data_IF_821185995695
#
_entry.id   IF_821185995695
#
_cell.length_a   1.000
_cell.length_b   1.000
_cell.length_c   1.000
_cell.angle_alpha   90.00
_cell.angle_beta   90.00
_cell.angle_gamma   90.00
#
_symmetry.space_group_name_H-M   'P 1'
#
loop_
_entity.id
_entity.type
_entity.pdbx_description
1 polymer ?
#
# COMPACT_ATOMS: atom_id res chain seq x y z
N UNK A 1 -9.65 -20.19 -18.06
CA UNK A 1 -9.43 -18.53 -17.81
C UNK A 1 -8.27 -18.05 -18.64
N UNK A 2 -8.84 -16.66 -18.89
CA UNK A 2 -7.57 -16.06 -19.62
C UNK A 2 -6.73 -15.54 -19.07
N UNK A 3 -5.41 -15.63 -19.86
CA UNK A 3 -4.08 -16.08 -18.63
C UNK A 3 -3.76 -14.36 -18.29
N UNK A 4 -2.87 -14.09 -16.99
CA UNK A 4 -2.62 -12.52 -16.68
C UNK A 4 -2.13 -12.20 -17.83
N UNK A 5 -2.21 -10.80 -18.19
CA UNK A 5 -2.42 -9.79 -19.08
C UNK A 5 -1.03 -9.56 -19.30
N UNK A 6 0.18 -9.47 -18.80
CA UNK A 6 1.65 -9.52 -19.26
C UNK A 6 2.24 -10.93 -19.49
N UNK A 7 1.42 -11.88 -19.74
CA UNK A 7 1.98 -13.26 -19.84
C UNK A 7 1.98 -13.05 -21.48
N UNK A 8 1.11 -12.29 -22.23
CA UNK A 8 0.75 -12.33 -23.63
C UNK A 8 0.65 -10.93 -24.62
N UNK A 9 0.58 -10.10 -23.78
CA UNK A 9 0.67 -8.75 -24.22
C UNK A 9 1.81 -7.97 -24.84
N UNK A 10 2.88 -8.59 -24.42
CA UNK A 10 4.27 -7.81 -25.36
C UNK A 10 5.10 -9.84 -25.22
N UNK A 11 5.93 -9.90 -26.19
CA UNK A 11 6.62 -10.83 -26.00
C UNK A 11 7.98 -10.97 -26.03
N UNK A 12 8.68 -9.84 -25.55
CA UNK A 12 9.81 -9.39 -25.66
C UNK A 12 9.72 -9.28 -23.96
N UNK A 13 9.07 -8.53 -23.55
CA UNK A 13 8.74 -8.21 -21.96
C UNK A 13 8.12 -9.50 -21.54
N UNK A 14 7.53 -10.30 -21.91
CA UNK A 14 7.32 -11.42 -21.12
C UNK A 14 8.28 -12.34 -21.17
N UNK A 15 9.06 -12.53 -21.70
CA UNK A 15 10.46 -13.22 -22.24
C UNK A 15 11.19 -12.49 -21.34
N UNK A 16 11.40 -11.02 -20.92
CA UNK A 16 12.22 -10.66 -19.66
C UNK A 16 11.97 -11.18 -18.47
N UNK A 17 10.42 -10.98 -18.42
CA UNK A 17 9.68 -11.05 -17.18
C UNK A 17 10.03 -12.90 -16.41
N UNK A 18 9.77 -13.55 -17.30
CA UNK A 18 10.05 -15.07 -17.01
C UNK A 18 11.36 -15.57 -17.14
N UNK A 19 12.70 -15.11 -17.58
CA UNK A 19 13.80 -14.89 -17.34
C UNK A 19 14.69 -14.41 -16.13
N UNK A 20 13.88 -13.48 -15.45
CA UNK A 20 14.12 -13.14 -14.35
C UNK A 20 13.57 -13.57 -12.93
N UNK A 21 12.01 -14.50 -13.50
CA UNK A 21 11.47 -15.15 -12.31
C UNK A 21 11.54 -16.46 -12.45
N UNK A 22 12.83 -16.82 -12.95
CA UNK A 22 13.18 -18.55 -13.13
C UNK A 22 14.38 -18.96 -12.11
N UNK A 23 14.84 -18.17 -11.17
CA UNK A 23 15.56 -18.32 -9.79
C UNK A 23 15.15 -17.61 -9.42
N UNK A 24 15.06 -18.24 -7.37
CA UNK A 24 14.58 -17.59 -6.50
C UNK A 24 16.26 -16.69 -5.76
N UNK A 25 17.58 -17.10 -6.90
CA UNK A 25 18.70 -16.51 -6.63
C UNK A 25 18.32 -15.06 -6.78
N UNK A 26 17.71 -14.86 -8.02
CA UNK A 26 17.59 -13.66 -8.40
C UNK A 26 16.62 -12.70 -7.79
N UNK A 27 17.49 -11.42 -7.19
CA UNK A 27 17.08 -10.68 -5.94
C UNK A 27 15.50 -9.83 -6.87
N UNK A 28 14.92 -10.56 -7.86
CA UNK A 28 14.02 -9.48 -8.48
C UNK A 28 12.78 -10.73 -8.95
N UNK A 29 13.00 -11.90 -8.79
CA UNK A 29 12.14 -13.18 -8.93
C UNK A 29 10.97 -12.36 -8.64
N UNK A 30 10.29 -12.36 -7.38
CA UNK A 30 9.55 -12.23 -6.76
C UNK A 30 8.20 -11.42 -7.18
N UNK A 31 9.36 -10.30 -7.84
CA UNK A 31 8.49 -8.80 -8.88
C UNK A 31 8.55 -9.00 -9.92
N UNK A 32 9.32 -9.86 -10.43
CA UNK A 32 9.09 -10.92 -12.16
C UNK A 32 7.43 -11.45 -12.00
N UNK A 33 7.51 -12.33 -11.17
CA UNK A 33 6.47 -13.33 -10.90
C UNK A 33 5.23 -12.87 -10.59
N UNK A 34 5.29 -11.38 -10.25
CA UNK A 34 4.13 -10.60 -9.44
C UNK A 34 3.52 -10.54 -10.75
N UNK A 35 4.18 -9.33 -11.72
CA UNK A 35 4.00 -9.30 -13.29
C UNK A 35 3.59 -10.70 -13.79
N UNK A 36 3.57 -11.41 -13.85
CA UNK A 36 3.36 -12.79 -14.64
C UNK A 36 2.00 -13.44 -14.30
N UNK A 37 1.71 -12.97 -13.01
CA UNK A 37 0.58 -13.44 -12.26
C UNK A 37 -0.61 -12.29 -12.13
N UNK A 38 -0.30 -11.22 -12.32
CA UNK A 38 -1.08 -10.29 -11.58
C UNK A 38 -2.81 -10.29 -12.92
N UNK A 39 -3.70 -10.62 -12.59
CA UNK A 39 -4.94 -11.06 -13.04
C UNK A 39 -6.07 -9.46 -12.94
N UNK A 40 -5.26 -8.55 -12.59
CA UNK A 40 -5.78 -7.47 -12.31
C UNK A 40 -5.70 -6.00 -12.94
N UNK A 41 -4.31 -6.26 -13.68
CA UNK A 41 -4.42 -5.36 -14.61
C UNK A 41 -4.70 -5.08 -16.03
N UNK A 42 -5.89 -3.85 -16.17
CA UNK A 42 -6.67 -4.02 -17.63
C UNK A 42 -5.79 -3.78 -18.37
N UNK A 43 -6.53 -3.61 -19.97
CA UNK A 43 -5.77 -3.38 -21.40
C UNK A 43 -5.13 -2.09 -21.07
N UNK A 44 -5.99 -0.93 -21.19
CA UNK A 44 -6.03 0.33 -20.92
C UNK A 44 -4.50 0.17 -20.13
N UNK A 45 -4.75 -0.06 -19.22
CA UNK A 45 -3.13 0.19 -17.93
C UNK A 45 -2.06 -0.29 -18.83
N UNK A 46 -2.39 -1.73 -19.44
CA UNK A 46 -1.25 -2.42 -20.03
C UNK A 46 -0.31 -1.46 -21.29
N UNK A 47 -1.61 -0.57 -22.06
CA UNK A 47 -0.76 0.34 -23.16
C UNK A 47 -0.23 0.96 -22.87
N UNK A 48 -0.93 1.99 -21.67
CA UNK A 48 -0.24 2.89 -21.12
C UNK A 48 1.13 3.08 -20.92
N UNK A 49 1.00 1.81 -19.82
CA UNK A 49 2.35 0.96 -19.39
C UNK A 49 3.53 1.32 -20.78
N UNK A 50 3.11 0.49 -21.68
CA UNK A 50 3.89 0.14 -22.97
C UNK A 50 3.96 1.64 -23.44
N UNK A 51 3.19 2.60 -23.73
CA UNK A 51 3.80 3.84 -24.03
C UNK A 51 4.72 4.58 -23.39
N UNK A 52 4.75 4.38 -22.60
CA UNK A 52 6.00 4.76 -21.54
C UNK A 52 7.20 4.08 -21.63
N UNK A 53 6.86 3.50 -22.61
CA UNK A 53 8.26 2.72 -23.05
C UNK A 53 9.04 1.56 -21.78
N UNK A 54 8.09 1.18 -20.80
CA UNK A 54 8.38 0.29 -19.88
C UNK A 54 8.59 -1.01 -20.19
N UNK A 55 8.14 -1.56 -20.91
CA UNK A 55 8.10 -3.13 -21.81
C UNK A 55 9.12 -2.71 -22.64
N UNK A 56 9.86 -1.65 -23.27
CA UNK A 56 10.86 -1.72 -24.32
C UNK A 56 12.40 -1.88 -23.69
N UNK A 57 13.56 -2.24 -24.20
CA UNK A 57 14.84 -1.72 -23.50
C UNK A 57 15.21 -2.17 -22.08
N UNK A 58 14.89 -3.00 -21.57
CA UNK A 58 15.08 -3.70 -20.31
C UNK A 58 16.28 -4.28 -20.83
N UNK A 59 17.38 -3.17 -20.31
CA UNK A 59 18.80 -4.58 -20.55
C UNK A 59 18.99 -5.48 -18.65
N UNK A 60 18.35 -4.56 -17.87
CA UNK A 60 18.05 -5.49 -16.77
C UNK A 60 17.09 -4.90 -15.90
N UNK A 61 16.77 -5.21 -14.60
CA UNK A 61 16.23 -5.04 -13.82
C UNK A 61 16.03 -3.84 -13.16
N UNK A 62 17.26 -3.10 -13.11
CA UNK A 62 17.28 -1.72 -12.53
C UNK A 62 16.86 -0.64 -13.45
N UNK A 63 17.19 -0.58 -14.99
CA UNK A 63 16.40 -0.16 -16.02
C UNK A 63 15.23 -0.36 -16.15
N UNK A 64 14.64 -1.41 -15.80
CA UNK A 64 13.04 -1.70 -15.29
C UNK A 64 12.71 -0.57 -14.55
N UNK A 65 13.25 -1.14 -13.23
CA UNK A 65 12.60 0.02 -12.11
C UNK A 65 12.88 1.43 -12.49
N UNK A 66 13.92 1.95 -13.31
CA UNK A 66 13.85 2.81 -13.27
C UNK A 66 12.65 3.75 -14.34
N UNK A 67 12.43 2.98 -15.14
CA UNK A 67 11.37 3.42 -16.07
C UNK A 67 9.85 2.65 -15.75
N UNK A 68 9.80 1.92 -14.96
CA UNK A 68 8.58 1.98 -14.06
C UNK A 68 8.25 3.00 -12.84
N UNK A 69 9.08 3.73 -12.33
CA UNK A 69 9.33 4.99 -11.53
C UNK A 69 8.72 5.81 -12.73
N UNK A 70 9.19 6.10 -13.47
CA UNK A 70 8.91 7.31 -14.53
C UNK A 70 7.75 6.84 -15.16
N UNK A 71 7.01 5.64 -15.14
CA UNK A 71 5.78 5.95 -15.49
C UNK A 71 4.44 5.93 -14.19
N UNK A 72 4.92 5.47 -13.00
CA UNK A 72 4.29 5.80 -11.63
C UNK A 72 4.41 7.54 -11.43
N UNK A 73 5.39 7.95 -11.88
CA UNK A 73 5.30 9.45 -11.94
C UNK A 73 4.18 10.36 -12.52
N UNK A 74 4.12 9.82 -13.95
CA UNK A 74 3.48 10.14 -14.98
C UNK A 74 2.02 9.89 -14.95
N UNK A 75 1.49 8.84 -14.23
CA UNK A 75 0.56 8.24 -14.46
C UNK A 75 -0.72 7.52 -13.14
N UNK A 76 0.03 7.73 -11.86
CA UNK A 76 -0.29 6.84 -10.47
C UNK A 76 -0.16 8.13 -10.09
N UNK A 77 1.19 9.00 -9.32
CA UNK A 77 1.76 9.67 -8.58
C UNK A 77 1.94 11.05 -8.93
N UNK A 78 0.37 11.60 -9.42
CA UNK A 78 0.26 12.82 -10.18
C UNK A 78 0.22 13.62 -8.84
N UNK A 79 0.99 14.84 -9.48
CA UNK A 79 0.84 16.13 -8.66
C UNK A 79 0.32 16.74 -8.03
N UNK A 80 0.22 17.21 -6.68
CA UNK A 80 -1.29 17.55 -6.31
C UNK A 80 -0.79 18.79 -6.27
N UNK A 81 -1.97 20.08 -6.86
CA UNK A 81 -1.88 21.43 -6.55
C UNK A 81 -1.46 22.20 -4.88
N UNK A 82 -1.21 23.15 -5.14
CA UNK A 82 -1.21 23.78 -3.55
C UNK A 82 -2.29 23.82 -2.58
N UNK A 83 -3.20 23.20 -3.04
CA UNK A 83 -5.04 22.95 -2.10
C UNK A 83 -4.11 21.48 -1.65
N UNK A 84 -4.02 20.62 -1.82
CA UNK A 84 -4.05 19.25 -1.64
C UNK A 84 -4.98 18.56 -2.18
N UNK A 85 -4.82 17.32 -1.89
CA UNK A 85 -5.88 16.12 -2.04
C UNK A 85 -7.11 16.52 -2.09
N UNK A 86 -8.15 16.14 -3.18
CA UNK A 86 -9.59 16.89 -3.16
C UNK A 86 -10.34 16.21 -2.39
N UNK A 87 -11.60 16.34 -2.15
CA UNK A 87 -12.76 15.79 -1.52
C UNK A 87 -13.21 14.37 -2.45
N UNK A 88 -13.44 14.92 -3.28
CA UNK A 88 -13.62 14.28 -4.84
C UNK A 88 -13.01 13.73 -5.88
N UNK A 89 -13.20 13.19 -6.33
CA UNK A 89 -11.95 12.70 -8.08
C UNK A 89 -13.34 12.51 -9.46
N UNK A 90 -12.56 12.99 -10.38
CA UNK A 90 -13.20 12.70 -11.22
C UNK A 90 -12.63 12.07 -12.37
N UNK A 91 -13.05 10.51 -12.73
CA UNK A 91 -12.24 9.39 -13.56
C UNK A 91 -11.91 10.00 -15.19
N UNK A 92 -12.79 11.28 -15.14
CA UNK A 92 -12.41 11.70 -16.49
C UNK A 92 -11.33 13.39 -16.49
N UNK A 93 -11.06 13.26 -15.37
CA UNK A 93 -9.60 14.77 -15.09
C UNK A 93 -8.38 14.12 -15.79
N UNK A 94 -7.29 14.60 -16.09
CA UNK A 94 -5.65 14.11 -16.23
C UNK A 94 -5.12 14.08 -14.61
N UNK A 95 -6.04 14.67 -13.95
CA UNK A 95 -5.54 14.60 -12.55
C UNK A 95 -6.15 13.84 -11.72
N UNK A 96 -6.99 12.55 -11.90
CA UNK A 96 -6.91 11.55 -11.47
C UNK A 96 -5.88 10.64 -11.82
N UNK A 97 -5.41 9.82 -11.00
CA UNK A 97 -4.67 8.80 -11.24
C UNK A 97 -5.26 7.63 -11.97
N UNK A 98 -4.50 7.12 -12.29
CA UNK A 98 -4.70 6.17 -13.81
C UNK A 98 -5.52 4.92 -13.11
N UNK A 99 -5.05 4.18 -11.78
CA UNK A 99 -5.76 3.47 -10.86
C UNK A 99 -7.39 3.38 -10.91
N UNK A 100 -7.89 5.14 -10.58
CA UNK A 100 -8.79 4.93 -10.60
C UNK A 100 -9.59 5.75 -12.01
N UNK A 101 -9.06 5.84 -12.92
CA UNK A 101 -9.40 6.25 -14.29
C UNK A 101 -10.28 4.80 -14.95
N UNK A 102 -9.26 3.75 -14.79
CA UNK A 102 -9.30 2.45 -15.43
C UNK A 102 -9.09 1.53 -14.33
N UNK A 103 -10.17 1.33 -13.46
CA UNK A 103 -10.03 0.18 -12.81
C UNK A 103 -10.66 -1.46 -13.47
N UNK A 104 -9.98 -2.01 -13.15
CA UNK A 104 -10.12 -3.35 -14.38
C UNK A 104 -11.61 -4.12 -13.96
N UNK A 105 -11.90 -4.01 -12.56
CA UNK A 105 -12.58 -4.58 -11.71
C UNK A 105 -13.78 -3.20 -11.21
N UNK A 106 -14.77 -3.82 -11.16
CA UNK A 106 -15.63 -2.49 -10.22
C UNK A 106 -15.10 -1.87 -9.30
N UNK A 107 -15.48 -0.89 -8.51
CA UNK A 107 -15.00 -0.87 -7.33
C UNK A 107 -15.34 -1.58 -6.34
N UNK A 108 -14.79 -2.12 -4.86
CA UNK A 108 -15.32 -2.79 -4.17
C UNK A 108 -16.32 -2.73 -3.45
N UNK A 109 -16.72 -3.81 -3.17
CA UNK A 109 -17.45 -4.07 -1.91
C UNK A 109 -17.90 -3.10 -1.08
N UNK A 110 -16.41 -3.24 -0.44
CA UNK A 110 -16.31 -2.42 0.76
C UNK A 110 -16.67 -0.59 0.65
N UNK A 111 -16.19 -0.18 -0.50
CA UNK A 111 -16.86 1.03 -0.95
C UNK A 111 -18.29 1.55 -0.54
N UNK A 112 -19.35 0.53 -0.40
CA UNK A 112 -20.51 0.56 0.37
C UNK A 112 -20.65 1.11 1.14
N UNK A 113 -20.00 -0.13 2.10
CA UNK A 113 -19.87 -0.01 3.74
C UNK A 113 -19.20 1.46 4.12
N UNK A 114 -20.03 2.20 4.37
CA UNK A 114 -19.39 3.79 4.37
C UNK A 114 -18.73 4.01 6.01
N UNK A 115 -18.94 2.88 7.01
CA UNK A 115 -19.07 2.67 8.52
C UNK A 115 -17.94 1.41 9.14
N UNK A 116 -17.66 0.88 7.63
CA UNK A 116 -16.33 -0.04 7.61
C UNK A 116 -15.19 1.23 7.54
N UNK A 117 -13.87 0.29 8.20
CA UNK A 117 -12.75 1.28 9.30
C UNK A 117 -11.76 0.84 8.14
N UNK A 118 -11.01 1.79 7.97
CA UNK A 118 -9.83 1.23 7.26
C UNK A 118 -8.72 1.74 8.17
N UNK A 119 -7.16 0.73 8.01
CA UNK A 119 -6.50 1.16 9.05
C UNK A 119 -4.90 1.55 8.15
N UNK A 120 -4.27 2.36 8.62
CA UNK A 120 -3.24 2.87 7.84
C UNK A 120 -1.79 3.36 9.01
N UNK A 121 -0.64 2.89 8.32
CA UNK A 121 0.89 3.41 9.43
C UNK A 121 1.73 3.84 8.44
N UNK A 122 1.72 5.22 9.32
CA UNK A 122 2.57 6.55 8.24
C UNK A 122 4.42 6.56 9.87
N UNK A 123 5.33 6.28 8.85
CA UNK A 123 6.26 6.76 9.61
C UNK A 123 6.75 8.40 10.11
N UNK A 124 6.91 8.26 11.31
CA UNK A 124 6.63 9.81 11.88
C UNK A 124 7.92 10.85 11.40
N UNK A 125 9.02 10.13 10.90
CA UNK A 125 10.26 10.56 10.79
C UNK A 125 9.57 11.10 9.00
N UNK A 126 8.92 10.55 8.42
CA UNK A 126 7.99 10.99 6.91
C UNK A 126 7.53 12.68 7.12
N UNK A 127 7.04 12.90 8.42
CA UNK A 127 6.07 13.73 8.77
C UNK A 127 7.06 14.95 9.37
N UNK A 128 7.89 14.33 10.22
CA UNK A 128 9.07 14.84 10.85
C UNK A 128 10.15 15.78 9.42
N UNK A 129 10.63 15.36 8.45
CA UNK A 129 11.11 16.53 7.14
C UNK A 129 9.59 17.53 6.83
N UNK A 130 9.01 17.31 7.01
CA UNK A 130 7.99 18.27 6.93
C UNK A 130 7.92 19.30 7.35
N UNK A 131 8.42 18.94 8.89
CA UNK A 131 8.77 20.06 9.82
C UNK A 131 10.00 20.95 9.56
N UNK A 132 11.30 20.19 9.12
CA UNK A 132 12.33 20.30 8.82
C UNK A 132 12.50 21.56 8.17
N UNK A 133 11.79 21.28 6.74
CA UNK A 133 11.06 22.17 5.66
C UNK A 133 10.70 23.51 6.17
N UNK A 134 9.87 23.03 7.03
CA UNK A 134 9.03 24.39 7.26
C UNK A 134 9.38 25.29 8.35
N UNK A 135 10.89 24.72 9.11
CA UNK A 135 11.23 26.23 9.97
C UNK A 135 12.64 25.81 9.17
N UNK A 136 12.92 25.88 7.46
CA UNK A 136 14.37 25.99 7.21
C UNK A 136 15.69 25.18 7.54
N UNK A 137 15.51 23.71 8.28
CA UNK A 137 16.12 23.35 9.59
C UNK A 137 16.59 24.17 10.26
N UNK A 138 15.94 24.91 11.32
CA UNK A 138 15.76 25.89 12.31
C UNK A 138 16.01 24.61 13.69
N UNK A 139 15.49 23.70 13.78
CA UNK A 139 15.18 22.31 14.10
C UNK A 139 15.91 21.19 13.54
N UNK A 140 16.48 20.00 14.13
CA UNK A 140 16.93 18.91 13.94
C UNK A 140 15.72 17.83 13.56
N UNK A 141 16.47 17.00 12.75
CA UNK A 141 15.45 15.74 12.36
C UNK A 141 14.53 15.01 13.95
N UNK A 142 15.72 14.83 14.61
CA UNK A 142 15.40 14.02 15.89
C UNK A 142 14.61 15.18 16.73
N UNK A 143 14.73 16.13 17.18
CA UNK A 143 14.07 17.21 17.91
C UNK A 143 12.44 17.33 17.03
N UNK A 144 12.19 17.44 15.43
CA UNK A 144 11.33 17.26 14.61
C UNK A 144 10.29 15.67 14.96
N UNK A 145 10.84 15.13 15.29
CA UNK A 145 10.48 13.32 15.51
C UNK A 145 9.86 13.44 17.33
N UNK A 146 10.31 13.90 17.88
CA UNK A 146 10.24 14.15 19.13
C UNK A 146 8.73 15.24 18.84
N UNK A 147 8.90 15.97 18.79
CA UNK A 147 8.04 16.82 18.45
C UNK A 147 6.35 16.68 17.85
N UNK A 148 6.44 15.73 16.98
CA UNK A 148 5.58 14.80 16.36
C UNK A 148 5.17 14.23 17.11
N UNK A 149 5.71 13.15 17.88
CA UNK A 149 5.51 12.18 19.20
C UNK A 149 4.62 12.83 19.95
N UNK A 150 5.24 13.70 20.53
CA UNK A 150 4.79 15.18 21.35
C UNK A 150 3.00 15.11 20.77
N UNK A 151 3.16 15.40 19.71
CA UNK A 151 1.87 16.27 18.96
C UNK A 151 0.73 15.27 19.16
N UNK A 152 1.22 13.97 18.79
CA UNK A 152 0.55 12.86 18.33
C UNK A 152 -0.14 12.05 19.82
N UNK A 153 0.78 12.03 21.12
CA UNK A 153 0.48 11.61 22.34
C UNK A 153 -0.53 12.74 22.74
N UNK A 154 -0.42 14.18 22.44
CA UNK A 154 -1.04 15.09 23.30
C UNK A 154 -2.50 15.20 22.40
N UNK A 155 -2.94 14.75 21.00
CA UNK A 155 -3.95 14.23 20.53
C UNK A 155 -4.46 13.07 21.01
N UNK A 156 -4.16 12.20 21.31
CA UNK A 156 -4.73 10.95 21.81
C UNK A 156 -5.18 10.96 23.42
N UNK A 157 -4.55 11.78 24.12
CA UNK A 157 -5.06 12.28 25.24
C UNK A 157 -5.79 13.54 25.04
N UNK A 158 -6.54 13.74 24.27
CA UNK A 158 -7.74 14.81 23.99
C UNK A 158 -7.18 16.59 24.51
N UNK A 159 -6.11 16.10 24.16
CA UNK A 159 -5.39 17.95 23.99
C UNK A 159 -5.80 18.60 22.95
N UNK A 160 -6.73 19.93 23.02
CA UNK A 160 -6.72 20.59 21.67
C UNK A 160 -5.62 21.38 20.85
N UNK A 161 -4.70 21.64 21.83
CA UNK A 161 -3.30 22.35 21.26
C UNK A 161 -2.47 21.49 20.31
N UNK A 162 -2.50 20.24 20.85
CA UNK A 162 -1.69 19.20 20.08
C UNK A 162 -2.59 18.59 19.01
N UNK A 163 -3.50 18.46 19.14
CA UNK A 163 -4.46 18.19 17.92
C UNK A 163 -4.67 18.76 16.96
N UNK A 164 -4.67 20.47 17.27
CA UNK A 164 -4.64 21.76 16.20
C UNK A 164 -2.88 21.57 15.37
N UNK A 165 -2.00 21.34 16.22
CA UNK A 165 -0.64 21.19 16.28
C UNK A 165 -0.49 20.15 14.57
N UNK A 166 -1.20 19.08 15.15
CA UNK A 166 -1.05 18.14 14.55
C UNK A 166 -1.90 17.89 12.80
N UNK A 167 -2.62 18.49 13.18
CA UNK A 167 -3.78 18.89 11.51
C UNK A 167 -3.12 19.77 10.78
N UNK A 168 -2.78 20.57 11.42
CA UNK A 168 -1.14 22.08 10.84
C UNK A 168 -0.25 21.31 10.32
N UNK A 169 0.11 20.21 10.69
CA UNK A 169 0.98 19.20 10.03
C UNK A 169 0.53 18.34 8.70
N UNK A 170 -0.42 18.11 9.03
CA UNK A 170 -0.97 17.20 8.06
C UNK A 170 -1.56 17.80 7.22
N UNK A 171 -2.14 19.00 7.62
CA UNK A 171 -2.28 20.00 6.39
C UNK A 171 -1.00 20.34 5.23
N UNK A 172 -0.01 20.76 5.94
CA UNK A 172 1.12 20.84 5.18
C UNK A 172 1.51 19.74 4.42
N UNK A 173 2.02 18.33 5.17
CA UNK A 173 2.47 17.12 4.27
C UNK A 173 1.38 17.05 3.20
N UNK A 174 0.03 17.54 3.23
CA UNK A 174 -0.92 16.81 2.08
C UNK A 174 -0.44 17.66 0.74
N UNK A 175 0.00 18.73 1.43
CA UNK A 175 0.43 19.89 0.31
C UNK A 175 1.22 19.81 -0.86
N UNK A 176 2.53 19.28 -0.39
CA UNK A 176 3.57 18.66 -0.48
C UNK A 176 3.74 17.22 -1.57
N UNK A 177 2.45 16.64 -1.31
CA UNK A 177 2.38 14.46 -1.96
C UNK A 177 1.58 14.92 -3.10
N UNK A 178 1.90 14.12 -4.14
CA UNK A 178 1.21 13.55 -5.43
C UNK A 178 0.24 12.91 -4.75
N UNK A 179 -0.84 12.92 -5.68
CA UNK A 179 -2.40 12.24 -5.51
C UNK A 179 -2.12 10.76 -5.69
N UNK A 180 -0.98 10.19 -5.10
CA UNK A 180 -0.93 8.73 -5.46
C UNK A 180 -1.73 8.04 -4.56
N UNK A 181 -2.21 7.08 -4.84
CA UNK A 181 -3.19 5.57 -4.53
C UNK A 181 -2.48 5.49 -3.29
N UNK A 182 -3.72 5.34 -1.83
CA UNK A 182 -3.05 5.54 -0.55
C UNK A 182 -3.35 3.48 -0.52
N UNK A 183 -2.67 2.94 0.11
CA UNK A 183 -2.75 1.70 0.71
C UNK A 183 -3.39 1.68 2.11
N UNK A 184 -4.38 0.91 2.41
CA UNK A 184 -5.20 0.84 3.41
C UNK A 184 -5.35 -0.70 3.08
N UNK A 185 -5.02 -1.22 5.00
CA UNK A 185 -5.74 -2.82 5.34
C UNK A 185 -7.13 -2.07 6.03
N UNK A 186 -8.00 -3.40 6.04
CA UNK A 186 -9.32 -3.55 6.84
C UNK A 186 -9.42 -4.03 8.21
N UNK A 187 -9.74 -2.52 8.82
CA UNK A 187 -9.46 -2.55 10.07
C UNK A 187 -10.04 -4.16 11.01
N UNK A 188 -11.07 -4.73 10.49
CA UNK A 188 -11.69 -5.60 10.92
C UNK A 188 -10.87 -7.05 10.94
N UNK A 189 -9.99 -6.79 10.38
CA UNK A 189 -8.68 -7.95 9.91
C UNK A 189 -7.56 -7.62 10.78
N UNK A 190 -7.44 -6.54 11.34
CA UNK A 190 -6.52 -6.44 12.14
C UNK A 190 -7.03 -5.82 13.86
N UNK A 191 -8.15 -5.96 13.98
CA UNK A 191 -8.61 -5.24 15.08
C UNK A 191 -8.28 -5.88 16.39
N UNK A 192 -7.89 -7.27 16.58
CA UNK A 192 -7.63 -8.25 17.54
C UNK A 192 -6.23 -7.91 17.96
N UNK A 193 -5.24 -7.30 16.97
CA UNK A 193 -4.26 -6.34 17.48
C UNK A 193 -4.62 -5.47 18.98
N UNK A 194 -5.60 -4.94 19.07
CA UNK A 194 -5.86 -4.01 20.06
C UNK A 194 -7.08 -3.73 20.93
N UNK A 195 -6.35 -3.23 21.96
CA UNK A 195 -7.68 -3.24 23.41
C UNK A 195 -8.64 -2.00 23.23
N UNK A 196 -9.46 -1.93 23.75
CA UNK A 196 -10.05 -0.70 23.73
C UNK A 196 -9.56 0.21 24.66
N UNK A 197 -8.26 0.07 24.92
CA UNK A 197 -7.55 1.32 25.93
C UNK A 197 -6.36 0.67 25.40
N UNK A 198 -5.15 1.69 25.39
CA UNK A 198 -3.39 1.19 25.02
C UNK A 198 -3.24 -0.13 26.07
N UNK A 199 -3.52 -0.17 27.08
CA UNK A 199 -2.40 -1.21 27.84
C UNK A 199 -3.27 -2.67 27.96
N UNK A 200 -4.61 -2.54 27.17
CA UNK A 200 -5.42 -3.96 26.43
C UNK A 200 -4.41 -4.47 24.94
N UNK A 201 -3.85 -3.18 24.44
CA UNK A 201 -3.23 -3.88 22.92
C UNK A 201 -2.30 -4.72 23.07
N UNK A 202 -2.25 -6.17 22.21
CA UNK A 202 -1.07 -7.40 22.50
C UNK A 202 0.38 -7.05 22.11
N UNK A 203 0.90 -7.51 23.27
CA UNK A 203 2.08 -6.64 23.33
C UNK A 203 3.33 -7.19 22.01
N UNK A 204 3.47 -6.28 21.42
CA UNK A 204 4.10 -6.27 20.10
C UNK A 204 3.43 -6.03 19.34
N UNK A 205 2.35 -5.67 19.59
CA UNK A 205 1.19 -5.27 18.26
C UNK A 205 1.58 -4.04 17.24
N UNK A 206 2.76 -2.93 17.20
CA UNK A 206 3.23 -2.27 16.32
C UNK A 206 4.37 -3.72 15.23
N UNK A 207 4.99 -4.37 15.41
CA UNK A 207 5.88 -5.11 15.32
C UNK A 207 4.28 -6.19 13.91
N UNK A 208 3.01 -6.67 15.09
CA UNK A 208 2.72 -7.67 14.30
C UNK A 208 1.73 -6.86 13.44
N UNK A 209 1.58 -5.81 13.27
CA UNK A 209 0.45 -4.87 12.33
C UNK A 209 1.34 -4.84 11.04
N UNK A 210 2.71 -4.51 11.46
CA UNK A 210 3.74 -4.27 10.29
C UNK A 210 3.92 -5.45 9.34
N UNK A 211 3.64 -6.65 9.89
CA UNK A 211 3.87 -7.97 9.22
C UNK A 211 2.74 -8.06 8.84
N UNK A 212 1.34 -8.06 9.62
CA UNK A 212 0.11 -8.19 8.84
C UNK A 212 -0.21 -7.62 7.58
N UNK A 213 0.25 -6.47 7.64
CA UNK A 213 0.08 -5.23 6.67
C UNK A 213 1.09 -5.55 5.16
N UNK A 214 1.75 -6.49 5.58
CA UNK A 214 2.81 -6.75 4.36
C UNK A 214 4.03 -5.60 4.56
N UNK A 215 4.29 -5.04 5.21
CA UNK A 215 5.01 -3.37 5.26
C UNK A 215 6.65 -3.78 5.27
N UNK A 216 7.14 -4.50 4.68
CA UNK A 216 8.68 -4.99 4.61
C UNK A 216 9.50 -3.78 4.08
N UNK A 217 9.16 -2.59 4.06
CA UNK A 217 10.10 -1.29 3.70
C UNK A 217 9.89 -0.77 5.31
N UNK A 218 8.94 -1.07 6.11
CA UNK A 218 9.54 -0.59 7.66
C UNK A 218 10.12 -1.53 8.71
N UNK A 219 11.54 -1.88 8.22
CA UNK A 219 11.99 -2.95 8.42
C UNK A 219 13.26 -1.91 10.02
N UNK A 220 13.41 -2.49 10.63
CA UNK A 220 14.30 -1.89 11.80
C UNK A 220 15.93 -2.39 11.55
N UNK A 221 16.73 -2.03 10.96
CA UNK A 221 17.77 -2.53 10.51
C UNK A 221 18.76 -3.01 11.55
N UNK A 222 18.29 -2.73 12.71
CA UNK A 222 19.10 -3.00 13.69
C UNK A 222 18.18 -3.16 15.27
N UNK A 223 17.85 -3.95 16.15
CA UNK A 223 17.13 -3.82 17.07
C UNK A 223 16.97 -2.05 18.32
N UNK A 224 17.80 -0.97 17.95
CA UNK A 224 17.96 -0.51 19.03
C UNK A 224 17.32 0.99 17.68
N UNK A 225 17.09 0.29 16.56
CA UNK A 225 16.80 1.47 15.19
C UNK A 225 15.17 1.58 15.22
N UNK A 226 14.10 1.73 16.31
CA UNK A 226 13.04 1.48 16.54
C UNK A 226 12.43 2.29 15.51
N UNK A 227 11.80 2.32 14.75
CA UNK A 227 11.07 2.92 13.74
C UNK A 227 9.26 3.57 14.14
N UNK A 228 9.66 4.51 14.71
CA UNK A 228 8.27 5.61 15.44
C UNK A 228 6.92 5.62 14.64
N UNK A 229 6.05 4.49 14.59
CA UNK A 229 4.76 5.18 13.88
C UNK A 229 3.11 5.66 14.40
N UNK A 230 2.53 6.35 13.62
CA UNK A 230 1.17 6.94 13.77
C UNK A 230 0.46 5.96 13.01
N UNK A 231 -0.80 5.20 13.68
CA UNK A 231 -1.84 4.43 13.32
C UNK A 231 -3.12 5.45 13.17
N UNK A 232 -3.24 5.37 11.96
CA UNK A 232 -4.79 6.09 11.76
C UNK A 232 -5.48 4.64 11.78
N UNK A 233 -6.73 5.21 12.35
CA UNK A 233 -8.47 4.40 11.94
C UNK A 233 -9.46 5.20 11.80
N UNK A 234 -9.82 5.27 10.19
CA UNK A 234 -10.69 6.16 9.33
C UNK A 234 -11.80 5.69 8.88
N UNK A 235 -13.12 6.09 9.11
CA UNK A 235 -14.15 4.89 8.40
C UNK A 235 -13.92 5.00 6.39
N UNK A 236 -14.54 4.24 6.09
CA UNK A 236 -14.90 4.60 4.61
C UNK A 236 -15.66 6.10 3.86
N UNK A 237 -16.38 6.53 4.48
CA UNK A 237 -16.89 7.64 3.96
C UNK A 237 -15.94 8.94 4.41
N UNK A 238 -15.10 8.67 5.22
CA UNK A 238 -13.61 9.77 5.29
C UNK A 238 -13.04 10.02 4.06
N UNK A 239 -13.13 8.76 2.73
CA UNK A 239 -12.05 8.84 1.98
C UNK A 239 -12.92 9.60 0.62
N UNK A 240 -12.30 10.22 -0.46
CA UNK A 240 -12.51 11.18 -1.43
C UNK A 240 -13.57 9.89 -2.01
N UNK A 241 -14.77 10.70 -2.29
CA UNK A 241 -15.83 9.89 -3.74
C UNK A 241 -15.54 10.26 -4.56
N UNK A 242 -16.43 9.56 -5.53
CA UNK A 242 -16.57 9.88 -7.54
C UNK A 242 -17.57 11.48 -7.54
N UNK A 243 -16.72 12.23 -8.36
CA UNK A 243 -17.60 13.94 -8.94
C UNK A 243 -18.78 13.35 -9.45
N UNK A 244 -19.14 12.32 -9.81
CA UNK A 244 -20.46 11.60 -10.43
C UNK A 244 -21.51 11.42 -9.89
N UNK A 245 -22.49 12.63 -10.52
CA UNK A 245 -23.94 13.02 -9.74
C UNK A 245 -24.73 11.22 -9.23
N UNK A 246 -24.60 10.79 -8.85
CA UNK A 246 -25.59 9.44 -8.12
C UNK A 246 -24.65 8.41 -7.11
N UNK A 247 -23.09 8.39 -7.49
CA UNK A 247 -22.51 7.57 -7.08
C UNK A 247 -22.13 7.94 -5.41
N UNK A 248 -22.09 7.06 -4.83
CA UNK A 248 -22.74 7.15 -2.84
C UNK A 248 -21.22 6.58 -2.72
N UNK A 249 -21.15 5.54 -3.24
CA UNK A 249 -19.67 4.48 -3.34
C UNK A 249 -18.31 5.35 -2.92
N UNK A 250 -17.55 5.07 -2.43
CA UNK A 250 -15.82 5.08 -2.66
C UNK A 250 -15.17 4.26 -3.35
N UNK A 251 -14.25 5.29 -4.13
CA UNK A 251 -13.77 4.17 -4.89
C UNK A 251 -12.57 3.24 -4.70
N UNK A 252 -13.01 2.25 -3.67
CA UNK A 252 -11.89 2.17 -3.54
C UNK A 252 -11.63 0.52 -4.53
N UNK A 253 -10.22 0.08 -4.72
CA UNK A 253 -10.03 -0.90 -5.69
C UNK A 253 -8.81 -1.99 -4.71
N UNK A 254 -8.88 -3.28 -5.79
CA UNK A 254 -7.73 -4.04 -5.59
C UNK A 254 -6.12 -3.44 -6.14
N UNK A 255 -5.23 -3.61 -5.00
CA UNK A 255 -3.85 -3.12 -5.51
C UNK A 255 -3.43 -4.19 -7.01
N UNK A 256 -2.79 -3.56 -7.79
CA UNK A 256 -2.09 -4.51 -8.71
C UNK A 256 -0.67 -3.88 -9.26
N UNK A 257 -0.07 -4.32 -9.77
CA UNK A 257 1.42 -4.42 -10.24
C UNK A 257 1.73 -3.18 -10.51
N UNK A 258 0.71 -2.14 -10.91
CA UNK A 258 1.30 -0.69 -11.61
C UNK A 258 0.92 0.19 -10.74
N UNK A 259 0.31 -0.14 -9.37
CA UNK A 259 -0.29 1.00 -8.16
C UNK A 259 1.07 1.41 -7.70
N UNK A 260 1.89 0.71 -7.55
CA UNK A 260 3.53 1.32 -6.62
C UNK A 260 4.81 0.80 -6.74
N UNK A 261 5.21 1.08 -6.73
CA UNK A 261 7.02 0.70 -6.36
C UNK A 261 6.98 -1.03 -6.69
N UNK A 262 8.13 -1.34 -7.45
CA UNK A 262 7.99 -3.11 -7.73
C UNK A 262 8.64 -3.20 -6.18
N UNK A 263 7.67 -4.16 -5.42
CA UNK A 263 7.95 -5.09 -3.97
C UNK A 263 7.62 -6.15 -3.96
N UNK A 264 8.57 -6.70 -3.19
CA UNK A 264 8.81 -7.89 -3.27
C UNK A 264 7.91 -8.86 -2.20
N UNK A 265 6.80 -7.84 -1.01
CA UNK A 265 6.05 -8.43 -0.14
C UNK A 265 4.64 -8.36 -1.29
N UNK A 266 4.69 -7.62 -2.15
CA UNK A 266 3.14 -7.64 -2.94
C UNK A 266 3.23 -9.02 -3.05
N UNK A 267 1.61 -9.58 -3.38
CA UNK A 267 1.23 -10.89 -4.22
C UNK A 267 -0.01 -10.52 -4.84
N UNK A 268 -0.63 -10.87 -6.10
CA UNK A 268 -1.68 -10.14 -6.49
C UNK A 268 -2.52 -11.16 -6.16
N UNK A 269 -3.84 -10.47 -5.85
CA UNK A 269 -4.87 -11.54 -5.30
C UNK A 269 -5.60 -11.77 -6.77
N UNK A 270 -6.09 -13.02 -6.62
CA UNK A 270 -7.14 -13.68 -8.56
C UNK A 270 -8.10 -12.54 -8.42
N UNK A 271 -8.01 -12.71 -9.64
CA UNK A 271 -9.18 -11.64 -9.99
C UNK A 271 -10.89 -12.21 -9.38
N UNK A 272 -10.95 -12.57 -8.94
CA UNK A 272 -12.31 -13.35 -8.23
C UNK A 272 -12.99 -12.07 -6.62
N UNK A 273 -11.27 -11.41 -6.48
CA UNK A 273 -11.42 -11.24 -5.61
C UNK A 273 -11.60 -9.38 -5.63
N UNK A 274 -12.76 -8.89 -5.08
CA UNK A 274 -12.45 -7.07 -4.82
C UNK A 274 -11.56 -6.62 -3.97
N UNK A 275 -10.78 -7.36 -3.38
CA UNK A 275 -9.50 -6.24 -2.54
C UNK A 275 -8.34 -7.17 -2.67
N UNK A 276 -7.55 -6.73 -2.54
CA UNK A 276 -6.08 -7.36 -2.48
C UNK A 276 -5.56 -7.70 -1.41
N UNK A 277 -4.97 -8.81 -0.94
CA UNK A 277 -4.29 -9.56 0.15
C UNK A 277 -2.75 -9.50 0.89
N UNK A 278 -2.90 -9.35 1.53
CA UNK A 278 -1.08 -8.86 2.02
C UNK A 278 -0.42 -10.11 2.59
N UNK A 279 0.93 -10.11 1.82
CA UNK A 279 1.42 -11.43 2.20
C UNK A 279 2.11 -11.21 3.76
N UNK A 280 1.41 -11.63 5.07
CA UNK A 280 1.75 -11.40 6.64
C UNK A 280 3.40 -12.04 6.51
N UNK A 281 4.25 -10.89 6.95
CA UNK A 281 5.50 -11.34 7.22
C UNK A 281 6.24 -12.30 8.01
N UNK A 282 4.74 -12.37 9.18
CA UNK A 282 4.76 -13.31 10.36
C UNK A 282 4.79 -14.87 9.89
N UNK A 283 3.67 -14.87 8.85
CA UNK A 283 2.68 -15.97 8.43
C UNK A 283 1.76 -15.83 9.11
N UNK A 284 0.25 -15.89 8.09
CA UNK A 284 -0.73 -16.14 8.66
C UNK A 284 -1.39 -17.63 8.99
N UNK A 285 -1.76 -17.69 10.33
CA UNK A 285 -2.30 -18.96 10.69
C UNK A 285 -3.33 -19.59 10.48
N UNK A 286 -3.82 -18.95 9.19
CA UNK A 286 -5.28 -19.93 8.34
C UNK A 286 -5.55 -18.54 7.53
N UNK A 287 -6.52 -19.42 6.86
CA UNK A 287 -7.04 -18.74 5.80
C UNK A 287 -7.46 -17.33 5.98
N UNK A 288 -9.07 -17.21 7.38
CA UNK A 288 -9.28 -16.37 7.49
C UNK A 288 -8.20 -14.94 8.42
N UNK A 289 -6.84 -15.39 8.31
CA UNK A 289 -5.81 -14.84 8.83
C UNK A 289 -5.09 -13.44 7.96
N UNK A 290 -5.80 -13.95 6.53
CA UNK A 290 -5.38 -13.30 5.44
C UNK A 290 -6.05 -11.31 5.84
N UNK A 291 -4.92 -10.93 5.70
CA UNK A 291 -5.45 -9.30 6.07
C UNK A 291 -6.00 -8.73 4.25
N UNK A 292 -7.22 -8.36 4.15
CA UNK A 292 -7.01 -7.33 3.10
C UNK A 292 -6.75 -6.16 2.74
N UNK A 293 -5.97 -5.94 1.65
CA UNK A 293 -5.75 -4.78 1.04
C UNK A 293 -6.73 -4.00 0.00
N UNK A 294 -6.42 -2.50 -0.25
CA UNK A 294 -7.48 -2.24 -0.49
C UNK A 294 -6.44 -0.73 -1.05
N UNK A 295 -6.38 0.26 -2.53
CA UNK A 295 -6.22 1.33 -2.36
C UNK A 295 -7.53 2.33 -2.55
N UNK A 296 -7.24 3.64 -1.92
CA UNK A 296 -8.00 4.79 -2.44
C UNK A 296 -7.87 5.91 -2.53
N UNK A 297 -7.92 6.99 -2.88
CA UNK A 297 -7.67 8.19 -3.62
C UNK A 297 -6.89 8.80 -2.23
N UNK A 298 -5.50 9.34 -3.07
CA UNK A 298 -5.36 10.65 -1.71
C UNK A 298 -6.08 11.21 -0.57
N UNK A 299 -6.01 11.35 0.50
CA UNK A 299 -6.83 11.75 1.78
C UNK A 299 -5.85 12.68 2.54
N UNK A 300 -6.27 13.85 2.82
CA UNK A 300 -5.72 14.76 3.65
C UNK A 300 -5.70 14.22 5.30
N UNK A 301 -5.08 13.51 6.00
CA UNK A 301 -5.19 12.67 7.18
C UNK A 301 -5.45 13.66 7.90
N UNK A 302 -6.12 13.44 9.47
CA UNK A 302 -6.75 14.52 10.71
C UNK A 302 -6.17 13.89 11.80
N UNK A 303 -5.97 14.48 12.98
CA UNK A 303 -5.54 14.13 13.83
C UNK A 303 -6.67 13.03 14.75
N UNK A 304 -8.42 13.67 14.71
CA UNK A 304 -9.09 12.62 14.88
C UNK A 304 -9.58 11.10 14.35
N UNK A 305 -8.59 11.05 13.24
CA UNK A 305 -8.48 9.55 12.65
C UNK A 305 -6.93 8.70 13.76
N UNK A 306 -6.39 9.34 14.36
CA UNK A 306 -4.87 9.06 14.87
C UNK A 306 -5.52 8.25 15.46
N UNK A 307 -5.11 6.59 16.00
CA UNK A 307 -6.06 5.63 17.43
C UNK A 307 -4.69 4.90 18.00
N UNK A 308 -3.22 5.24 17.56
CA UNK A 308 -2.15 4.75 17.69
C UNK A 308 -0.94 5.28 17.84
N UNK A 309 -0.24 5.20 18.76
CA UNK A 309 1.11 5.68 18.48
C UNK A 309 2.17 4.78 19.10
N UNK A 310 3.14 3.73 18.12
CA UNK A 310 3.88 3.08 18.63
C UNK A 310 5.52 3.25 18.15
N UNK A 311 6.16 1.58 18.01
CA UNK A 311 7.35 1.32 17.72
C UNK A 311 7.52 0.20 17.16
N UNK A 312 7.56 -0.04 16.11
CA UNK A 312 8.26 -1.39 15.03
C UNK A 312 9.72 -1.19 15.53
N UNK A 313 10.20 -2.79 16.17
CA UNK A 313 11.51 -2.61 16.87
C UNK A 313 12.04 -3.92 16.46
N UNK A 314 11.91 -4.97 15.68
CA UNK A 314 11.74 -6.39 15.12
C UNK A 314 12.28 -6.34 13.78
N UNK A 315 13.32 -6.67 13.22
CA UNK A 315 14.09 -6.54 12.20
C UNK A 315 12.93 -7.29 11.34
N UNK A 316 12.51 -7.15 10.23
CA UNK A 316 12.18 -8.59 9.01
C UNK A 316 13.08 -9.19 8.92
N UNK A 317 12.75 -10.91 8.86
CA UNK A 317 13.70 -11.79 8.65
C UNK A 317 14.11 -11.73 7.33
N UNK A 318 15.33 -11.95 6.51
CA UNK A 318 16.20 -11.58 5.21
C UNK A 318 15.42 -12.41 4.07
N UNK A 319 15.04 -14.01 4.52
CA UNK A 319 14.52 -15.10 3.94
C UNK A 319 12.93 -15.49 3.87
N UNK A 320 12.16 -14.36 4.58
CA UNK A 320 11.01 -14.51 4.81
C UNK A 320 10.26 -14.19 3.82
N UNK A 321 10.55 -13.48 2.34
CA UNK A 321 9.86 -13.59 1.68
C UNK A 321 9.21 -14.72 1.16
N UNK A 322 10.39 -15.73 0.78
CA UNK A 322 10.21 -16.61 -0.48
C UNK A 322 9.03 -17.68 0.36
N UNK A 323 9.66 -18.01 1.68
CA UNK A 323 8.61 -18.84 3.09
C UNK A 323 6.93 -18.34 2.96
N UNK A 324 7.08 -17.31 3.33
CA UNK A 324 5.66 -16.38 3.42
C UNK A 324 4.50 -16.14 2.10
N UNK A 325 5.76 -16.25 0.68
CA UNK A 325 4.77 -15.81 -0.58
C UNK A 325 4.36 -17.48 -0.58
N UNK A 326 4.65 -18.11 -0.62
CA UNK A 326 4.51 -20.12 -0.73
C UNK A 326 3.06 -20.12 0.03
N UNK A 327 2.85 -19.87 1.80
CA UNK A 327 1.83 -19.85 2.86
C UNK A 327 1.08 -19.39 2.30
N UNK A 328 0.98 -17.38 1.81
CA UNK A 328 0.41 -17.01 1.27
C UNK A 328 -0.66 -17.37 0.45
N UNK A 329 0.30 -17.87 -0.91
CA UNK A 329 -0.47 -18.77 -2.04
C UNK A 329 -1.47 -19.69 -1.70
N UNK A 330 -1.04 -20.36 -1.23
CA UNK A 330 -1.82 -21.79 -0.38
C UNK A 330 -3.36 -21.04 0.51
N UNK A 331 -2.97 -19.98 0.84
CA UNK A 331 -4.58 -19.60 1.77
C UNK A 331 -5.43 -18.99 0.79
N UNK A 332 -4.78 -18.02 -0.23
CA UNK A 332 -5.49 -17.75 -1.35
C UNK A 332 -6.26 -18.75 -2.48
N UNK A 333 -5.31 -19.69 -2.63
CA UNK A 333 -5.91 -21.15 -3.47
C UNK A 333 -7.28 -21.81 -2.86
N UNK A 334 -7.10 -21.57 -0.93
CA UNK A 334 -8.61 -22.56 -0.66
C UNK A 334 -9.40 -21.41 -0.60
N UNK A 335 -8.77 -20.18 -0.12
CA UNK A 335 -10.30 -18.79 0.23
C UNK A 335 -10.98 -19.00 -1.22
N UNK A 336 -10.47 -19.00 -2.53
CA UNK A 336 -10.81 -18.45 -3.76
C UNK A 336 -11.31 -19.73 -4.38
N UNK A 337 -10.88 -20.72 -3.85
CA UNK A 337 -11.02 -22.16 -4.50
C UNK A 337 -10.22 -22.19 -5.84
N UNK A 338 -9.40 -21.55 -6.14
CA UNK A 338 -8.34 -21.50 -7.28
C UNK A 338 -7.40 -22.41 -7.33
N UNK A 339 -7.71 -23.73 -7.26
CA UNK A 339 -6.02 -24.47 -6.97
C UNK A 339 -5.26 -24.47 -7.87
N UNK A 340 -5.11 -23.64 -9.24
CA UNK A 340 -4.09 -23.84 -10.02
C UNK A 340 -3.58 -22.17 -10.05
N UNK A 341 -3.88 -21.73 -9.27
CA UNK A 341 -3.68 -20.22 -8.99
C UNK A 341 -2.27 -20.16 -8.87
N UNK A 342 -1.54 -19.18 -9.66
CA UNK A 342 0.00 -19.10 -9.65
C UNK A 342 0.93 -20.27 -9.77
N UNK A 343 0.19 -21.19 -10.28
CA UNK A 343 0.82 -22.74 -10.49
C UNK A 343 1.77 -22.56 -11.43
N UNK A 344 2.16 -21.99 -12.21
CA UNK A 344 3.22 -21.71 -13.41
C UNK A 344 4.34 -20.60 -12.83
N UNK A 345 3.91 -19.80 -11.90
CA UNK A 345 4.71 -18.96 -11.48
C UNK A 345 5.67 -19.40 -10.07
N UNK A 346 5.12 -19.95 -9.06
CA UNK A 346 4.94 -19.79 -8.05
C UNK A 346 5.00 -20.87 -7.67
N UNK A 347 5.06 -22.36 -8.46
CA UNK A 347 4.51 -23.79 -7.88
C UNK A 347 5.42 -24.52 -7.74
N UNK A 348 6.96 -23.61 -7.36
CA UNK A 348 7.91 -24.51 -6.98
C UNK A 348 8.25 -24.30 -5.18
N UNK A 349 6.90 -22.81 -4.90
CA UNK A 349 7.03 -22.45 -3.21
C UNK A 349 6.04 -23.25 -2.45
N UNK A 350 5.54 -24.37 -3.63
CA UNK A 350 4.15 -24.81 -2.57
C UNK A 350 4.42 -26.68 -2.29
#
# INVERSE_FOLDING_TARGET
>A
MSPPLFTNFDPDFNAFLTRTAASTDNIHWSVARNFLLDEGVGRERAQCYKKHGVMMGHGDAAAWRGKHTGYLQAEVSIQSDDFGPPDSVDPDEDTCPETFRFPRMPFSSLGDDLDAYLVRVEHIDTLARELVKRWNGAISESESCEKVLAWAKGALMNDPRASQDLDGLFKQFSKGRDLCPVFAGVWADVSDLFGDAPEGDVPGWADSLRDRLGLQHHDPKQPNDGIDVLVFRYPVHAVPRLSNPGDRQRPLVAPCVLDGDLSDAFLPSPRASDTGHTVDLAGARSCDGLTREILHPAMRLRAKYLFRVGAITRPVAPDVIGVQRGLHLSYLRELFHYSTYAQHTDGDLL
#
